data_IF_598185192637
#
_entry.id   IF_598185192637
#
_cell.length_a   1.000
_cell.length_b   1.000
_cell.length_c   1.000
_cell.angle_alpha   90.00
_cell.angle_beta   90.00
_cell.angle_gamma   90.00
#
_symmetry.space_group_name_H-M   'P 1'
#
loop_
_entity.id
_entity.type
_entity.pdbx_description
1 polymer ?
#
# COMPACT_ATOMS: atom_id res chain seq x y z
N UNK A 1 29.19 13.93 9.57
CA UNK A 1 29.62 12.71 10.54
C UNK A 1 28.25 11.68 10.58
N UNK A 2 28.37 10.48 9.72
CA UNK A 2 27.14 9.73 9.75
C UNK A 2 27.06 8.71 11.07
N UNK A 3 26.52 9.27 11.90
CA UNK A 3 25.89 8.35 13.23
C UNK A 3 24.78 7.44 12.60
N UNK A 4 25.63 6.19 13.45
CA UNK A 4 24.41 4.78 12.91
C UNK A 4 23.61 4.62 14.33
N UNK A 5 22.42 4.78 14.09
CA UNK A 5 21.36 4.76 14.84
C UNK A 5 20.87 3.45 15.83
N UNK A 6 21.63 2.12 15.08
CA UNK A 6 21.27 1.08 14.90
C UNK A 6 21.82 0.08 16.60
N UNK A 7 22.39 0.58 17.14
CA UNK A 7 23.29 0.11 18.17
C UNK A 7 23.96 -0.64 18.13
N UNK A 8 24.48 -1.26 16.76
CA UNK A 8 25.04 -2.20 16.00
C UNK A 8 26.23 -1.78 15.26
N UNK A 9 27.60 -2.23 15.23
CA UNK A 9 28.60 -2.12 14.43
C UNK A 9 28.24 -1.56 13.06
N UNK A 10 28.55 -0.39 12.12
CA UNK A 10 28.21 -0.68 10.54
C UNK A 10 29.15 -0.84 10.21
N UNK A 11 29.30 -1.55 9.26
CA UNK A 11 30.49 -1.66 7.95
C UNK A 11 30.07 -1.02 6.65
N UNK A 12 30.89 0.12 6.24
CA UNK A 12 30.76 1.62 5.17
C UNK A 12 31.08 0.66 4.23
N UNK A 13 30.25 0.71 3.08
CA UNK A 13 30.60 0.22 1.87
C UNK A 13 30.32 1.40 0.72
N UNK A 14 31.97 1.36 -0.18
CA UNK A 14 31.64 2.72 -1.23
C UNK A 14 31.32 1.72 -2.49
N UNK A 15 30.14 2.33 -3.01
CA UNK A 15 28.86 2.24 -3.65
C UNK A 15 29.10 2.85 -5.10
N UNK A 16 29.17 2.68 -6.38
CA UNK A 16 28.60 3.94 -7.09
C UNK A 16 27.16 4.14 -7.40
N UNK A 17 26.37 5.47 -7.24
CA UNK A 17 25.36 5.92 -7.23
C UNK A 17 24.53 5.26 -8.17
N UNK A 18 25.36 4.64 -9.05
CA UNK A 18 23.50 3.87 -9.98
C UNK A 18 23.41 2.48 -9.53
N UNK A 19 24.34 2.46 -8.72
CA UNK A 19 24.26 0.47 -7.88
C UNK A 19 23.47 1.10 -6.27
N UNK A 20 23.77 2.15 -6.12
CA UNK A 20 23.11 2.20 -5.13
C UNK A 20 21.50 1.94 -5.42
N UNK A 21 21.65 3.09 -6.30
CA UNK A 21 19.90 3.38 -6.64
C UNK A 21 19.12 2.33 -6.72
N UNK A 22 19.44 1.30 -7.73
CA UNK A 22 19.21 0.09 -8.37
C UNK A 22 18.57 -1.19 -6.86
N UNK A 23 19.65 -1.16 -6.28
CA UNK A 23 20.14 -1.54 -5.06
C UNK A 23 19.00 -1.59 -3.76
N UNK A 24 18.60 0.13 -3.85
CA UNK A 24 17.66 0.22 -2.85
C UNK A 24 16.16 0.23 -3.39
N UNK A 25 16.17 0.66 -4.17
CA UNK A 25 14.64 -0.07 -5.39
C UNK A 25 13.74 -1.20 -5.38
N UNK A 26 15.09 -2.05 -5.52
CA UNK A 26 14.68 -3.91 -5.28
C UNK A 26 14.64 -4.37 -4.16
N UNK A 27 15.22 -3.25 -2.89
CA UNK A 27 15.11 -4.08 -1.15
C UNK A 27 13.61 -3.02 -1.11
N UNK A 28 13.54 -1.79 -1.19
CA UNK A 28 12.04 -1.94 -1.13
C UNK A 28 11.17 -2.06 -2.09
N UNK A 29 11.44 -2.65 -3.37
CA UNK A 29 10.39 -2.91 -4.51
C UNK A 29 9.74 -4.75 -3.62
N UNK A 30 10.86 -5.60 -3.27
CA UNK A 30 10.53 -6.91 -2.05
C UNK A 30 9.68 -6.46 -0.98
N UNK A 31 9.56 -5.45 -0.19
CA UNK A 31 9.00 -4.55 0.82
C UNK A 31 7.26 -4.25 0.33
N UNK A 32 7.45 -3.64 -0.59
CA UNK A 32 6.00 -2.88 -1.25
C UNK A 32 5.19 -4.35 -2.47
N UNK A 33 5.98 -5.22 -2.82
CA UNK A 33 5.09 -6.47 -4.00
C UNK A 33 3.95 -6.84 -3.69
N UNK A 34 3.18 -6.67 -2.42
CA UNK A 34 2.17 -7.62 -2.21
C UNK A 34 1.65 -6.74 -2.25
N UNK A 35 0.66 -5.66 -1.91
CA UNK A 35 -0.25 -5.07 -2.53
C UNK A 35 -0.78 -3.80 -3.51
N UNK A 36 0.59 -3.44 -3.97
CA UNK A 36 0.52 -2.69 -5.79
C UNK A 36 0.34 -3.78 -7.02
N UNK A 37 0.43 -5.10 -6.74
CA UNK A 37 0.28 -5.90 -6.92
C UNK A 37 -1.11 -6.57 -7.62
N UNK A 38 -1.79 -6.41 -6.17
CA UNK A 38 -3.12 -6.27 -6.04
C UNK A 38 -3.90 -5.52 -6.38
N UNK A 39 -3.36 -3.95 -6.47
CA UNK A 39 -4.29 -3.09 -7.51
C UNK A 39 -4.15 -2.87 -9.37
N UNK A 40 -2.44 -3.29 -9.35
CA UNK A 40 -3.01 -3.57 -10.51
C UNK A 40 -3.38 -4.82 -11.46
N UNK A 41 -4.00 -5.90 -11.03
CA UNK A 41 -4.59 -6.55 -10.60
C UNK A 41 -6.10 -6.19 -10.89
N UNK A 42 -6.77 -5.00 -9.91
CA UNK A 42 -7.87 -4.55 -10.18
C UNK A 42 -7.94 -3.18 -10.93
N UNK A 43 -7.37 -2.91 -11.97
CA UNK A 43 -6.55 -1.79 -12.72
C UNK A 43 -6.92 -2.62 -13.95
N UNK A 44 -6.78 -3.80 -14.30
CA UNK A 44 -6.98 -4.60 -15.73
C UNK A 44 -8.41 -5.30 -15.38
N UNK A 45 -9.03 -5.31 -14.34
CA UNK A 45 -10.07 -5.68 -13.56
C UNK A 45 -11.30 -5.15 -14.24
N UNK A 46 -11.08 -3.63 -13.90
CA UNK A 46 -11.79 -2.34 -13.92
C UNK A 46 -11.54 -1.32 -15.38
N UNK A 47 -10.86 -1.99 -16.45
CA UNK A 47 -10.70 -1.27 -17.55
C UNK A 47 -11.34 -2.35 -18.25
N UNK A 48 -11.65 -3.84 -17.89
CA UNK A 48 -12.74 -4.62 -18.66
C UNK A 48 -14.27 -3.88 -18.66
N UNK A 49 -14.70 -3.80 -17.61
CA UNK A 49 -16.15 -3.42 -17.08
C UNK A 49 -17.02 -2.22 -17.78
N UNK A 50 -16.10 -1.22 -18.13
CA UNK A 50 -16.51 -0.01 -19.06
C UNK A 50 -17.75 0.95 -18.65
N UNK A 51 -17.87 1.05 -17.27
CA UNK A 51 -18.35 2.01 -16.53
C UNK A 51 -18.37 2.02 -15.08
N UNK A 52 -17.36 3.37 -14.86
CA UNK A 52 -16.70 3.40 -13.36
C UNK A 52 -17.75 4.19 -12.61
N UNK A 53 -18.92 4.75 -12.94
CA UNK A 53 -19.41 5.71 -11.89
C UNK A 53 -20.67 4.48 -10.92
N UNK A 54 -20.28 3.14 -12.01
CA UNK A 54 -21.92 2.27 -11.23
C UNK A 54 -20.94 1.13 -10.29
N UNK A 55 -20.27 0.77 -10.81
CA UNK A 55 -19.20 -0.45 -10.89
C UNK A 55 -18.42 -1.00 -9.03
N UNK A 56 -18.99 -0.29 -7.95
CA UNK A 56 -18.27 -0.47 -7.10
C UNK A 56 -19.11 -0.73 -5.61
N UNK A 57 -20.57 -0.66 -5.89
CA UNK A 57 -21.39 -0.98 -5.01
C UNK A 57 -21.67 -2.44 -4.85
N UNK A 58 -21.70 -3.30 -5.85
CA UNK A 58 -21.81 -4.47 -6.09
C UNK A 58 -21.41 -5.37 -5.85
N UNK A 59 -20.05 -5.16 -5.92
CA UNK A 59 -18.42 -5.63 -5.04
C UNK A 59 -18.34 -5.64 -3.86
N UNK A 60 -19.19 -4.42 -3.34
CA UNK A 60 -19.02 -4.53 -1.80
C UNK A 60 -20.39 -5.06 -1.05
N UNK A 61 -21.31 -5.76 -1.66
CA UNK A 61 -22.50 -6.54 -1.06
C UNK A 61 -22.14 -7.91 -1.48
N UNK A 62 -21.31 -8.12 -2.32
CA UNK A 62 -20.81 -9.84 -2.69
C UNK A 62 -20.42 -10.12 -1.11
N UNK A 63 -20.58 -11.22 -0.26
CA UNK A 63 -20.16 -11.66 0.61
C UNK A 63 -19.22 -12.40 0.37
N UNK A 64 -18.54 -12.68 -0.57
CA UNK A 64 -17.39 -13.33 -0.68
C UNK A 64 -15.84 -12.74 -0.72
N UNK A 65 -15.34 -13.59 0.62
CA UNK A 65 -13.82 -13.27 0.83
C UNK A 65 -12.86 -12.99 0.09
N UNK A 66 -13.27 -13.46 -1.20
CA UNK A 66 -12.50 -12.83 -2.21
C UNK A 66 -12.78 -12.04 -3.36
N UNK A 67 -13.16 -11.18 -2.86
CA UNK A 67 -13.28 -10.07 -3.60
C UNK A 67 -12.64 -8.88 -3.58
N UNK A 68 -11.96 -8.18 -4.39
CA UNK A 68 -10.36 -7.46 -4.86
C UNK A 68 -10.22 -6.64 -3.87
N UNK A 69 -11.13 -5.94 -3.24
CA UNK A 69 -11.31 -5.07 -2.19
C UNK A 69 -10.50 -5.32 -1.00
N UNK A 70 -11.37 -6.96 -0.68
CA UNK A 70 -11.23 -7.28 0.64
C UNK A 70 -10.07 -7.64 0.22
N UNK A 71 -9.25 -8.62 -0.27
CA UNK A 71 -7.60 -8.35 -0.81
C UNK A 71 -6.73 -7.36 -0.26
N UNK A 72 -7.37 -6.38 -0.96
CA UNK A 72 -6.16 -5.07 -0.78
C UNK A 72 -6.33 -4.65 0.44
N UNK A 73 -7.58 -4.47 1.20
CA UNK A 73 -7.29 -3.89 2.72
C UNK A 73 -6.87 -4.65 3.55
N UNK A 74 -6.92 -6.09 3.24
CA UNK A 74 -5.98 -7.50 4.09
C UNK A 74 -4.70 -7.21 3.84
N UNK A 75 -4.28 -7.18 2.37
CA UNK A 75 -2.69 -6.55 2.25
C UNK A 75 -2.04 -5.36 3.21
N UNK A 76 -3.21 -4.58 3.05
CA UNK A 76 -2.57 -3.61 3.90
C UNK A 76 -2.54 -3.36 5.30
N UNK A 77 -3.62 -4.11 6.05
CA UNK A 77 -3.63 -4.62 7.69
C UNK A 77 -2.30 -5.56 7.06
N UNK A 78 -1.91 -6.20 6.77
CA UNK A 78 -1.04 -7.28 7.12
C UNK A 78 0.50 -6.72 7.04
N UNK A 79 0.44 -6.05 5.94
CA UNK A 79 1.93 -5.23 5.81
C UNK A 79 2.20 -4.13 6.78
N UNK A 80 1.16 -3.56 7.36
CA UNK A 80 1.36 -2.69 9.06
C UNK A 80 1.78 -3.53 9.92
N UNK A 81 1.13 -5.12 9.85
CA UNK A 81 1.38 -5.63 10.75
C UNK A 81 2.89 -5.74 11.01
N UNK A 82 3.61 -6.13 9.69
CA UNK A 82 4.91 -6.94 9.20
C UNK A 82 5.95 -5.78 9.61
N UNK A 83 5.60 -4.56 8.98
CA UNK A 83 6.53 -3.39 9.23
C UNK A 83 6.51 -3.06 10.33
N UNK A 84 5.33 -3.50 11.21
CA UNK A 84 5.09 -2.73 13.10
C UNK A 84 4.89 -1.35 12.91
N UNK A 85 4.24 -0.85 12.13
CA UNK A 85 3.12 0.29 12.25
C UNK A 85 2.57 0.14 13.52
N UNK A 86 2.69 1.65 13.73
CA UNK A 86 1.83 1.79 14.93
C UNK A 86 0.15 2.34 14.71
N UNK A 87 0.24 2.97 13.10
CA UNK A 87 -0.69 3.77 12.65
C UNK A 87 -1.06 3.49 11.23
N UNK A 88 -2.23 3.36 10.70
CA UNK A 88 -2.22 3.10 9.21
C UNK A 88 -3.75 4.57 8.84
N UNK A 89 -2.80 5.43 8.00
CA UNK A 89 -3.57 6.75 7.28
C UNK A 89 -3.89 6.25 6.56
N UNK A 90 -5.07 6.14 6.00
CA UNK A 90 -6.02 6.14 5.05
C UNK A 90 -6.64 7.77 4.48
N UNK A 91 -5.89 8.14 3.61
CA UNK A 91 -6.39 9.48 2.91
C UNK A 91 -6.98 9.40 1.65
N UNK A 92 -8.02 10.08 1.38
CA UNK A 92 -8.98 10.44 0.41
C UNK A 92 -7.77 12.01 -0.23
N UNK A 93 -7.34 11.94 -1.58
CA UNK A 93 -6.97 12.98 -1.57
C UNK A 93 -7.86 13.52 -3.20
N UNK A 94 -7.73 14.66 -4.03
CA UNK A 94 -8.39 14.73 -5.10
C UNK A 94 -8.51 13.88 -6.17
N UNK A 95 -7.11 13.40 -6.62
CA UNK A 95 -6.77 13.12 -7.51
C UNK A 95 -6.56 10.77 -7.24
N UNK A 96 -6.33 10.81 -6.00
CA UNK A 96 -5.54 9.07 -5.49
C UNK A 96 -6.16 9.59 -4.12
N UNK A 97 -6.23 8.42 -3.90
CA UNK A 97 -6.01 7.48 -2.39
C UNK A 97 -4.68 7.49 -2.05
N UNK A 98 -4.09 7.73 -0.92
CA UNK A 98 -2.82 7.59 -0.15
C UNK A 98 -3.22 7.33 1.28
N UNK A 99 -2.09 5.77 1.09
CA UNK A 99 -1.99 5.02 2.41
C UNK A 99 -0.86 5.69 2.95
N UNK A 100 -0.80 5.81 4.31
CA UNK A 100 0.71 5.84 4.94
C UNK A 100 0.55 5.05 6.18
N UNK A 101 1.89 4.43 6.38
CA UNK A 101 2.02 4.14 7.66
C UNK A 101 2.93 5.04 8.82
N UNK A 102 2.49 4.64 9.91
CA UNK A 102 3.36 5.61 11.03
C UNK A 102 4.15 4.29 11.95
N UNK A 103 5.92 4.96 11.58
CA UNK A 103 6.17 3.82 12.10
C UNK A 103 7.95 4.82 12.58
N UNK A 104 8.19 3.63 13.92
CA UNK A 104 8.45 4.76 14.50
C UNK A 104 8.31 6.28 14.96
N UNK A 105 7.20 6.71 14.74
CA UNK A 105 6.88 8.23 14.67
C UNK A 105 6.95 8.75 13.42
N UNK A 106 7.32 8.54 12.16
CA UNK A 106 7.20 8.88 11.28
C UNK A 106 6.38 8.60 10.28
N UNK A 107 6.09 8.87 9.61
CA UNK A 107 4.86 8.85 8.20
C UNK A 107 5.44 8.76 6.91
N UNK A 108 4.97 7.19 6.15
CA UNK A 108 5.64 6.71 5.14
C UNK A 108 4.69 6.38 4.50
N UNK A 109 4.68 6.95 3.03
CA UNK A 109 3.77 6.66 2.01
C UNK A 109 3.77 4.96 1.45
N UNK A 110 3.17 4.23 1.86
CA UNK A 110 3.31 3.27 1.08
C UNK A 110 2.47 2.77 -0.37
N UNK A 111 0.92 2.86 -0.32
CA UNK A 111 0.57 2.94 -1.29
C UNK A 111 -0.16 3.91 -1.97
N UNK A 112 -0.56 4.52 -3.39
CA UNK A 112 -1.19 5.23 -4.02
C UNK A 112 -2.30 4.70 -4.77
N UNK A 113 -3.86 3.96 -4.51
CA UNK A 113 -4.66 3.48 -5.32
C UNK A 113 -5.09 4.47 -5.85
N UNK A 114 -5.89 3.93 -7.11
CA UNK A 114 -6.56 5.54 -7.80
C UNK A 114 -7.70 5.79 -7.06
N UNK A 115 -8.38 6.51 -7.73
CA UNK A 115 -9.58 7.46 -6.93
C UNK A 115 -10.64 6.69 -6.51
N UNK A 116 -10.58 5.86 -7.82
CA UNK A 116 -11.98 5.02 -7.95
C UNK A 116 -11.98 4.32 -7.07
N UNK A 117 -10.97 3.68 -6.38
CA UNK A 117 -10.82 2.56 -4.99
C UNK A 117 -11.19 3.55 -3.51
N UNK A 118 -11.40 4.70 -3.78
CA UNK A 118 -11.50 5.42 -2.72
C UNK A 118 -12.49 5.10 -1.62
N UNK A 119 -13.93 5.00 -2.11
CA UNK A 119 -15.47 5.04 -1.97
C UNK A 119 -15.22 3.15 -1.45
N UNK A 120 -14.69 2.11 -2.10
CA UNK A 120 -14.76 0.62 -1.96
C UNK A 120 -13.59 0.51 -0.61
N UNK A 121 -12.83 0.99 -0.73
CA UNK A 121 -11.97 0.84 0.60
C UNK A 121 -12.06 1.39 2.09
N UNK A 122 -13.10 2.60 2.11
CA UNK A 122 -13.44 3.36 2.96
C UNK A 122 -14.42 2.65 3.54
N UNK A 123 -15.09 2.46 2.98
CA UNK A 123 -17.10 1.23 2.95
C UNK A 123 -16.47 0.00 3.45
N UNK A 124 -15.26 -0.86 3.28
CA UNK A 124 -14.78 -1.66 3.46
C UNK A 124 -14.31 -1.65 5.41
N UNK A 125 -13.42 -1.09 5.03
CA UNK A 125 -12.84 -0.07 6.79
C UNK A 125 -14.01 0.06 7.68
N UNK A 126 -15.13 1.01 7.13
CA UNK A 126 -16.27 1.14 7.82
C UNK A 126 -17.06 -0.35 8.58
N UNK A 127 -17.40 -1.07 7.29
CA UNK A 127 -17.53 -2.53 7.66
C UNK A 127 -17.36 -3.47 9.11
N UNK A 128 -16.16 -3.33 9.05
CA UNK A 128 -15.03 -4.25 9.78
C UNK A 128 -14.97 -3.66 11.35
N UNK A 129 -15.29 -2.01 11.76
CA UNK A 129 -15.54 -1.60 12.78
C UNK A 129 -16.72 -1.75 13.75
#
# INVERSE_FOLDING_TARGET
MIEVKFGRPARMHLIAEPLLRDRLNRLFQEAENSAEEVIHEMGDELLEDGDLSNAPMDLLESTDEDAPIIRLVNRILFQAVRDRASDIHIEPMEEELVVRFRIDGILYPVLRPPRQLQAAVTSRVKIMA
#
